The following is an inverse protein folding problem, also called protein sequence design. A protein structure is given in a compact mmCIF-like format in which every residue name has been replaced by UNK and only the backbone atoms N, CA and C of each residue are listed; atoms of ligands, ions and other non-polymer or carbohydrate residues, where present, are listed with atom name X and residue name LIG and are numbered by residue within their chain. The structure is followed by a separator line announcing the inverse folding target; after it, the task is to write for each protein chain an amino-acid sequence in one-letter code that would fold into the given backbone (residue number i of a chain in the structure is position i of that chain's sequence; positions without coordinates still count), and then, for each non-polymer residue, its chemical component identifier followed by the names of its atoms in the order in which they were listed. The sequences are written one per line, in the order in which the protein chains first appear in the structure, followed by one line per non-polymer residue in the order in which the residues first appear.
data_IF_259935707739
#
_entry.id   IF_259935707739
#
_cell.length_a   1.000
_cell.length_b   1.000
_cell.length_c   1.000
_cell.angle_alpha   90.00
_cell.angle_beta   90.00
_cell.angle_gamma   90.00
#
_symmetry.space_group_name_H-M   'P 1'
#
loop_
_entity.id
_entity.type
_entity.pdbx_description
1 polymer ?
#
# COMPACT_ATOMS: atom_id res chain seq x y z
N UNK A 1 7.50 -27.10 -36.45
CA UNK A 1 7.92 -26.82 -35.12
C UNK A 1 8.69 -25.39 -35.01
N UNK A 2 8.09 -24.71 -34.72
CA UNK A 2 8.98 -23.02 -34.37
C UNK A 2 8.31 -22.39 -33.63
N UNK A 3 9.13 -22.36 -32.39
CA UNK A 3 9.15 -22.06 -31.06
C UNK A 3 8.43 -20.31 -30.92
N UNK A 4 7.76 -19.97 -29.99
CA UNK A 4 7.55 -18.21 -29.87
C UNK A 4 9.01 -17.91 -29.32
N UNK A 5 9.35 -16.89 -29.83
CA UNK A 5 10.24 -15.94 -29.02
C UNK A 5 9.96 -15.67 -27.94
N UNK A 6 10.84 -15.79 -26.59
CA UNK A 6 10.43 -14.86 -25.79
C UNK A 6 10.56 -13.50 -25.79
N UNK A 7 9.46 -12.68 -25.87
CA UNK A 7 9.95 -11.17 -25.85
C UNK A 7 10.25 -11.09 -24.18
N UNK A 8 11.18 -10.58 -23.97
CA UNK A 8 12.05 -9.88 -23.00
C UNK A 8 10.90 -8.95 -22.36
N UNK A 9 9.76 -9.28 -21.82
CA UNK A 9 8.63 -7.96 -21.20
C UNK A 9 9.29 -7.49 -20.10
N UNK A 10 10.15 -5.85 -20.24
CA UNK A 10 10.05 -5.37 -19.08
C UNK A 10 8.67 -5.33 -18.60
N UNK A 11 8.46 -5.77 -17.25
CA UNK A 11 7.63 -6.00 -16.57
C UNK A 11 6.63 -4.94 -16.47
N UNK A 12 5.14 -4.55 -17.25
CA UNK A 12 4.40 -3.71 -16.96
C UNK A 12 4.25 -2.97 -15.65
N UNK A 13 4.38 -2.00 -15.11
CA UNK A 13 4.20 -1.89 -13.90
C UNK A 13 2.06 -2.84 -13.86
N UNK A 14 2.24 -3.67 -12.82
CA UNK A 14 0.78 -4.19 -12.82
C UNK A 14 0.14 -3.69 -11.60
N UNK A 15 -1.42 -3.26 -11.83
CA UNK A 15 -2.10 -2.94 -11.56
C UNK A 15 -2.26 -3.45 -10.10
N UNK A 16 -2.36 -3.13 -9.17
CA UNK A 16 -2.67 -3.76 -7.43
C UNK A 16 -1.31 -3.64 -6.14
N UNK A 17 -1.91 -4.33 -5.36
CA UNK A 17 -1.36 -4.49 -3.95
C UNK A 17 -0.37 -5.73 -4.02
N UNK A 18 1.17 -5.12 -3.57
CA UNK A 18 1.96 -5.78 -3.12
C UNK A 18 3.33 -5.42 -2.16
N UNK A 19 4.11 -6.58 -1.88
CA UNK A 19 4.88 -6.03 -1.14
C UNK A 19 6.11 -5.79 -2.15
N UNK A 20 6.95 -4.54 -2.07
CA UNK A 20 7.93 -3.85 -3.05
C UNK A 20 9.00 -4.80 -3.11
N UNK A 21 9.52 -5.87 -4.21
CA UNK A 21 10.46 -6.64 -3.96
C UNK A 21 11.80 -6.30 -3.87
N UNK A 22 12.21 -4.89 -4.31
CA UNK A 22 13.65 -3.99 -4.34
C UNK A 22 13.30 -3.76 -2.62
N UNK A 23 12.27 -3.65 -2.18
CA UNK A 23 12.15 -2.82 -0.90
C UNK A 23 11.02 -3.26 -0.41
N UNK A 24 11.74 -4.74 0.41
CA UNK A 24 10.66 -5.39 0.93
C UNK A 24 10.01 -4.83 2.46
N UNK A 25 10.05 -3.69 2.60
CA UNK A 25 9.44 -2.84 3.63
C UNK A 25 8.45 -2.22 3.71
N UNK A 26 8.45 -1.82 2.37
CA UNK A 26 7.32 -1.32 1.87
C UNK A 26 6.15 -2.03 1.11
N UNK A 27 4.59 -1.71 1.28
CA UNK A 27 3.54 -2.10 0.79
C UNK A 27 3.44 -1.01 0.04
N UNK A 28 3.33 -1.64 -1.91
CA UNK A 28 3.33 -0.47 -3.10
C UNK A 28 1.71 -0.77 -3.24
N UNK A 29 0.75 0.22 -3.84
CA UNK A 29 -0.06 0.34 -4.24
C UNK A 29 -0.28 1.29 -5.71
N UNK A 30 -0.04 0.25 -6.76
CA UNK A 30 -0.29 0.20 -7.86
C UNK A 30 -1.82 0.59 -8.52
N UNK A 31 -1.91 2.07 -9.35
CA UNK A 31 -3.20 2.11 -10.14
C UNK A 31 -4.70 1.96 -9.61
N UNK A 32 -5.65 1.54 -9.92
CA UNK A 32 -6.98 1.18 -9.44
C UNK A 32 -6.80 0.23 -8.84
N UNK A 33 -7.11 0.06 -6.82
CA UNK A 33 -7.04 -0.84 -6.33
C UNK A 33 -7.92 -1.41 -5.75
N UNK A 34 -9.25 -2.47 -5.99
CA UNK A 34 -9.87 -2.53 -5.17
C UNK A 34 -9.64 -3.93 -3.99
N UNK A 35 -10.81 -4.56 -3.96
CA UNK A 35 -11.15 -5.93 -3.30
C UNK A 35 -10.76 -7.06 -3.70
N UNK A 36 -10.50 -7.43 -5.56
CA UNK A 36 -9.33 -8.19 -5.88
C UNK A 36 -8.42 -7.98 -6.06
N UNK A 37 -7.53 -6.98 -6.00
CA UNK A 37 -6.24 -7.04 -5.24
C UNK A 37 -6.20 -7.64 -4.29
N UNK A 38 -6.88 -6.82 -3.47
CA UNK A 38 -6.58 -7.49 -1.82
C UNK A 38 -6.64 -9.17 -1.81
N UNK A 39 -7.61 -9.55 -2.57
CA UNK A 39 -7.57 -11.11 -2.03
C UNK A 39 -6.45 -11.86 -3.59
N UNK A 40 -5.83 -10.96 -3.83
CA UNK A 40 -4.96 -11.65 -5.02
C UNK A 40 -3.44 -12.27 -3.99
N UNK A 41 -3.77 -10.73 -2.99
CA UNK A 41 -2.24 -10.66 -2.38
C UNK A 41 -2.39 -11.28 -1.21
N UNK A 42 -3.65 -11.51 -0.70
CA UNK A 42 -3.96 -12.97 0.36
C UNK A 42 -3.75 -14.25 -0.28
N UNK A 43 -4.03 -14.79 -1.33
CA UNK A 43 -3.79 -15.76 -2.27
C UNK A 43 -2.54 -16.38 -2.44
N UNK A 44 -1.54 -15.37 -2.42
CA UNK A 44 -0.14 -15.13 -2.80
C UNK A 44 0.55 -15.42 -1.96
N UNK A 45 0.09 -14.57 -0.66
CA UNK A 45 0.90 -15.12 0.85
C UNK A 45 0.09 -16.54 1.55
N UNK A 46 -1.09 -17.15 1.25
CA UNK A 46 -1.31 -18.12 1.50
C UNK A 46 -2.22 -17.50 2.92
N UNK A 47 -2.48 -16.95 3.10
CA UNK A 47 -3.08 -16.26 4.68
C UNK A 47 -4.42 -15.97 3.98
N UNK A 48 -5.67 -15.97 4.91
CA UNK A 48 -6.77 -15.02 5.19
C UNK A 48 -6.90 -13.50 5.20
N UNK A 49 -7.61 -13.44 3.88
CA UNK A 49 -8.05 -11.58 4.05
C UNK A 49 -7.70 -10.59 5.70
N UNK A 50 -8.56 -11.34 6.65
CA UNK A 50 -8.08 -11.10 7.40
C UNK A 50 -6.81 -10.96 8.49
N UNK A 51 -5.93 -11.60 7.89
CA UNK A 51 -4.58 -11.95 8.52
C UNK A 51 -3.69 -10.98 7.60
N UNK A 52 -4.23 -10.45 6.66
CA UNK A 52 -2.60 -10.07 5.85
C UNK A 52 -2.39 -8.79 6.48
N UNK A 53 -3.06 -7.58 7.46
CA UNK A 53 -2.56 -6.89 8.47
C UNK A 53 -1.25 -7.41 8.88
N UNK A 54 -1.56 -8.01 9.72
CA UNK A 54 -0.57 -8.49 10.80
C UNK A 54 0.76 -10.10 9.74
N UNK A 55 -0.04 -10.35 8.95
CA UNK A 55 1.08 -11.42 8.24
C UNK A 55 2.26 -10.29 7.65
N UNK A 56 1.60 -9.12 6.84
CA UNK A 56 2.58 -7.70 6.17
C UNK A 56 3.40 -7.27 7.12
N UNK A 57 2.65 -7.43 8.46
CA UNK A 57 3.86 -6.71 9.47
C UNK A 57 4.79 -7.37 9.71
N UNK A 58 4.24 -8.62 10.17
CA UNK A 58 5.37 -9.66 10.70
C UNK A 58 6.45 -10.37 9.09
N UNK A 59 6.16 -9.84 8.16
CA UNK A 59 7.14 -9.58 6.95
C UNK A 59 7.75 -8.57 6.92
N UNK A 60 7.74 -7.53 7.84
CA UNK A 60 8.65 -6.82 7.88
C UNK A 60 8.52 -5.27 6.85
N UNK A 61 6.34 -5.31 6.60
CA UNK A 61 6.44 -4.14 6.23
C UNK A 61 5.90 -3.03 7.09
N UNK A 62 6.13 -1.37 7.27
CA UNK A 62 6.57 -0.37 7.85
C UNK A 62 6.49 0.71 7.38
N UNK A 63 6.10 0.93 5.75
CA UNK A 63 5.62 1.63 5.34
C UNK A 63 4.79 1.80 3.47
N UNK A 64 3.95 2.79 3.27
CA UNK A 64 3.03 2.46 2.50
C UNK A 64 3.33 3.22 1.17
N UNK A 65 3.20 3.07 0.11
CA UNK A 65 3.89 3.71 -0.92
C UNK A 65 2.04 3.71 -2.16
N UNK A 66 1.90 5.08 -1.72
CA UNK A 66 0.18 5.01 -2.67
C UNK A 66 0.91 6.23 -4.38
N UNK A 67 2.30 6.93 -4.34
CA UNK A 67 2.93 7.27 -5.72
C UNK A 67 2.12 7.40 -6.68
N UNK A 68 1.38 5.97 -6.90
CA UNK A 68 1.32 5.42 -8.45
C UNK A 68 -0.55 4.91 -8.30
N UNK A 69 -1.02 4.93 -7.36
CA UNK A 69 -1.78 4.74 -7.05
C UNK A 69 -3.11 5.86 -7.62
N UNK A 70 -4.16 5.59 -8.55
CA UNK A 70 -4.80 5.94 -8.69
C UNK A 70 -6.71 5.98 -8.55
N UNK A 71 -6.94 4.98 -7.79
CA UNK A 71 -8.36 4.40 -6.88
C UNK A 71 -7.49 3.79 -5.98
N UNK A 72 -8.45 4.14 -4.86
CA UNK A 72 -8.69 2.60 -3.52
C UNK A 72 -9.50 2.39 -3.26
N UNK A 73 -10.15 1.29 -2.81
CA UNK A 73 -11.61 1.04 -1.88
C UNK A 73 -11.67 1.24 -0.41
N UNK A 74 -12.71 0.62 0.35
CA UNK A 74 -12.65 0.87 1.44
C UNK A 74 -11.98 -0.58 1.60
N UNK A 75 -11.50 -1.86 0.99
CA UNK A 75 -10.71 -3.14 1.21
C UNK A 75 -9.99 -2.83 1.55
N UNK A 76 -8.94 -1.82 0.56
CA UNK A 76 -7.76 -1.56 0.54
C UNK A 76 -7.80 -0.32 1.86
N UNK A 77 -8.04 0.77 1.82
CA UNK A 77 -7.94 1.07 2.89
C UNK A 77 -8.05 0.23 4.73
N UNK A 78 -8.93 -1.09 4.52
CA UNK A 78 -8.86 -1.40 5.62
C UNK A 78 -7.78 -2.11 6.05
N UNK A 79 -6.99 -2.74 4.89
CA UNK A 79 -5.45 -3.72 4.89
C UNK A 79 -4.83 -2.76 5.35
N UNK A 80 -5.01 -1.27 4.92
CA UNK A 80 -3.90 -0.09 5.29
C UNK A 80 -4.00 0.28 7.03
N UNK A 81 -5.19 0.32 7.39
CA UNK A 81 -5.38 0.63 8.45
C UNK A 81 -5.12 -0.67 9.68
N UNK A 82 -5.16 -1.69 8.95
CA UNK A 82 -4.69 -3.02 10.04
C UNK A 82 -3.38 -3.30 9.93
N UNK A 83 -2.55 -3.05 8.89
CA UNK A 83 -1.15 -3.01 8.98
C UNK A 83 -0.50 -1.49 9.92
N UNK A 84 -1.11 -0.77 10.18
CA UNK A 84 -0.78 0.60 11.16
C UNK A 84 -1.50 0.03 12.18
N UNK A 85 -2.67 -0.46 12.38
CA UNK A 85 -3.03 -0.93 14.17
C UNK A 85 -1.96 -1.98 14.18
N UNK A 86 -1.02 -2.23 13.88
CA UNK A 86 -0.49 -3.23 14.41
C UNK A 86 1.25 -3.04 14.47
N UNK A 87 1.44 -1.72 14.21
CA UNK A 87 2.67 -0.64 14.60
C UNK A 87 2.72 0.04 16.00
N UNK A 88 3.71 0.75 16.42
CA UNK A 88 3.59 1.13 17.71
C UNK A 88 3.92 2.59 17.39
N UNK A 89 4.00 3.31 16.25
CA UNK A 89 4.25 4.42 15.60
C UNK A 89 3.46 4.71 14.41
N UNK A 90 3.04 6.11 14.06
CA UNK A 90 2.16 6.42 12.64
C UNK A 90 3.08 5.30 11.86
N UNK A 91 2.52 5.23 10.70
CA UNK A 91 3.06 4.70 9.24
C UNK A 91 3.25 5.63 8.34
N UNK A 92 5.08 5.56 7.86
CA UNK A 92 5.28 6.24 6.92
C UNK A 92 4.47 6.18 5.37
N UNK A 93 3.98 7.38 4.93
CA UNK A 93 2.48 6.99 3.68
C UNK A 93 3.39 8.08 2.80
N UNK A 94 3.65 7.80 1.26
CA UNK A 94 4.49 8.50 0.54
C UNK A 94 3.12 8.23 -0.44
N UNK A 95 3.42 9.64 -1.26
CA UNK A 95 2.59 9.64 -2.50
C UNK A 95 1.03 10.11 -2.33
N UNK A 96 0.45 9.61 -1.45
CA UNK A 96 -0.67 9.86 -1.18
C UNK A 96 -1.25 11.36 -1.60
N UNK A 97 -2.37 10.99 -2.45
CA UNK A 97 -2.88 12.46 -3.24
C UNK A 97 -4.36 12.09 -4.31
N UNK A 98 -5.12 12.94 -4.95
CA UNK A 98 -6.39 12.69 -5.67
C UNK A 98 -7.17 12.04 -4.99
N UNK A 99 -7.55 11.15 -5.36
CA UNK A 99 -8.48 9.89 -5.25
C UNK A 99 -8.32 9.07 -4.18
N UNK A 100 -6.85 8.94 -3.75
CA UNK A 100 -6.77 7.86 -3.13
C UNK A 100 -6.53 8.93 -1.86
N UNK A 101 -6.30 9.91 -1.47
CA UNK A 101 -6.10 10.91 -0.42
C UNK A 101 -7.45 10.94 -0.05
N UNK A 102 -8.26 11.71 -0.65
CA UNK A 102 -9.88 11.67 -0.53
C UNK A 102 -10.48 10.38 0.31
N UNK A 103 -10.11 9.62 -0.20
CA UNK A 103 -10.44 8.16 0.49
C UNK A 103 -10.24 8.02 2.14
N UNK A 104 -8.86 8.16 2.23
CA UNK A 104 -8.27 7.90 3.47
C UNK A 104 -8.90 9.33 4.66
N UNK A 105 -9.35 10.27 3.70
CA UNK A 105 -9.73 11.48 4.74
C UNK A 105 -11.14 11.09 5.14
N UNK A 106 -12.21 10.45 3.82
CA UNK A 106 -13.26 10.56 4.17
C UNK A 106 -13.35 9.07 5.35
N UNK A 107 -12.62 8.05 5.51
CA UNK A 107 -12.65 7.62 6.07
C UNK A 107 -12.11 7.45 7.28
N UNK A 108 -11.51 8.26 8.05
CA UNK A 108 -10.97 9.36 8.69
C UNK A 108 -9.58 8.39 9.75
N UNK A 109 -8.80 7.76 8.68
CA UNK A 109 -7.79 7.14 8.85
C UNK A 109 -6.27 7.87 8.76
N UNK A 110 -6.32 8.99 8.03
CA UNK A 110 -5.21 9.90 8.24
C UNK A 110 -4.11 10.07 9.31
N UNK A 111 -4.72 10.19 10.35
CA UNK A 111 -4.15 10.23 11.61
C UNK A 111 -3.76 9.37 11.96
N UNK A 112 -3.44 8.14 10.92
CA UNK A 112 -2.52 6.54 11.56
C UNK A 112 -1.31 6.87 10.71
N UNK A 113 -1.04 7.71 9.66
CA UNK A 113 -0.18 7.50 8.52
C UNK A 113 1.12 8.96 8.90
N UNK A 114 2.13 8.69 8.39
CA UNK A 114 2.80 9.95 9.02
C UNK A 114 3.25 10.13 7.07
N UNK A 115 2.99 11.61 7.17
CA UNK A 115 2.85 12.17 5.10
C UNK A 115 4.15 12.57 5.08
N UNK A 116 4.63 12.29 3.99
CA UNK A 116 5.65 13.24 3.56
C UNK A 116 5.07 14.61 3.10
N UNK A 117 6.32 15.64 4.40
CA UNK A 117 6.10 17.33 4.36
C UNK A 117 4.98 17.39 5.27
N UNK A 118 4.50 16.54 6.64
CA UNK A 118 3.48 17.15 7.76
C UNK A 118 4.49 17.33 8.78
N UNK A 119 5.89 17.32 9.08
CA UNK A 119 6.92 17.39 9.57
C UNK A 119 7.48 18.59 10.25
N UNK A 120 7.23 19.59 9.25
CA UNK A 120 7.81 21.11 9.48
C UNK A 120 6.98 22.12 9.52
N UNK A 121 5.87 22.01 10.03
CA UNK A 121 4.84 23.29 10.29
C UNK A 121 4.97 23.45 12.23
N UNK A 122 5.08 22.96 12.66
CA UNK A 122 5.48 22.94 14.20
C UNK A 122 6.57 23.38 14.96
N UNK A 123 7.74 23.47 13.86
CA UNK A 123 8.86 24.31 14.95
C UNK A 123 8.80 26.17 14.71
N UNK A 124 8.05 26.46 13.69
CA UNK A 124 8.41 28.03 13.39
C UNK A 124 7.01 28.81 14.72
N UNK A 125 6.88 28.72 15.50
CA UNK A 125 5.77 28.90 16.52
C UNK A 125 6.27 28.82 18.03
N UNK A 126 7.49 28.98 18.02
CA UNK A 126 8.47 29.78 19.44
C UNK A 126 9.53 30.33 19.27
#
# INVERSE_FOLDING_TARGET
MTSPTRLDGADAPQDGLRVDPEHPHVLRVDGDVDVASVLDLADELGVARGELGPTLVAAGVREIDLTRATFIDSSVIAVLVTVASHQSSRVPLRGASGSPLMALEASGVVSMFDRDGEGDRDDAAR
#
